data_IF_864729054614
#
_entry.id   IF_864729054614
#
_cell.length_a   1.000
_cell.length_b   1.000
_cell.length_c   1.000
_cell.angle_alpha   90.00
_cell.angle_beta   90.00
_cell.angle_gamma   90.00
#
_symmetry.space_group_name_H-M   'P 1'
#
loop_
_entity.id
_entity.type
_entity.pdbx_description
1 polymer ?
#
# COMPACT_ATOMS: atom_id res chain seq x y z
N UNK A 1 2.48 -15.80 9.10
CA UNK A 1 2.88 -14.57 8.13
C UNK A 1 1.81 -13.59 8.20
N UNK A 2 2.70 -12.41 8.25
CA UNK A 2 1.48 -11.25 7.65
C UNK A 2 1.53 -10.93 6.63
N UNK A 3 0.05 -11.66 6.26
CA UNK A 3 -0.37 -11.43 4.46
C UNK A 3 -0.29 -9.80 4.21
N UNK A 4 -0.95 -9.17 4.71
CA UNK A 4 -1.09 -8.06 4.42
C UNK A 4 0.20 -7.06 3.90
N UNK A 5 1.57 -7.39 5.04
CA UNK A 5 2.51 -6.54 4.18
C UNK A 5 3.08 -7.40 2.94
N UNK A 6 3.22 -8.51 3.23
CA UNK A 6 3.27 -9.33 1.52
C UNK A 6 2.82 -8.73 0.60
N UNK A 7 1.30 -8.63 0.65
CA UNK A 7 0.50 -8.54 -0.20
C UNK A 7 1.17 -6.41 -0.68
N UNK A 8 0.80 -5.63 0.00
CA UNK A 8 1.61 -4.53 -0.15
C UNK A 8 2.99 -4.15 -0.50
N UNK A 9 4.09 -5.22 -0.51
CA UNK A 9 5.13 -5.13 -0.85
C UNK A 9 5.17 -5.96 -2.15
N UNK A 10 4.65 -7.03 -2.49
CA UNK A 10 3.98 -7.25 -3.82
C UNK A 10 3.58 -6.13 -4.95
N UNK A 11 2.30 -5.84 -4.14
CA UNK A 11 2.08 -4.76 -5.24
C UNK A 11 3.35 -3.36 -5.49
N UNK A 12 4.19 -3.08 -4.45
CA UNK A 12 5.11 -2.05 -4.49
C UNK A 12 6.68 -2.36 -5.66
N UNK A 13 6.20 -4.02 -5.44
CA UNK A 13 7.01 -4.58 -6.51
C UNK A 13 6.93 -4.56 -8.24
N UNK A 14 5.28 -4.72 -8.45
CA UNK A 14 4.42 -4.57 -9.44
C UNK A 14 4.48 -3.06 -9.96
N UNK A 15 4.23 -2.43 -8.80
CA UNK A 15 4.25 -0.98 -9.89
C UNK A 15 5.59 -0.13 -9.84
N UNK A 16 6.86 -0.65 -9.22
CA UNK A 16 8.51 -0.43 -9.67
C UNK A 16 8.50 -0.63 -11.12
N UNK A 17 7.85 -2.46 -11.18
CA UNK A 17 8.01 -2.77 -12.56
C UNK A 17 7.21 -2.45 -13.65
N UNK A 18 6.29 -1.60 -12.98
CA UNK A 18 5.23 -1.38 -14.29
C UNK A 18 3.96 -0.28 -13.47
N UNK A 19 4.39 1.05 -13.55
CA UNK A 19 3.98 2.38 -12.84
C UNK A 19 2.96 1.98 -13.74
N UNK A 20 2.46 2.17 -14.71
CA UNK A 20 1.08 2.15 -15.05
C UNK A 20 0.02 0.72 -14.87
N UNK A 21 0.41 0.05 -13.89
CA UNK A 21 -0.29 -1.25 -13.70
C UNK A 21 -1.30 -0.87 -12.94
N UNK A 22 -2.53 -0.36 -13.52
CA UNK A 22 -3.76 0.10 -12.80
C UNK A 22 -4.64 -1.24 -11.55
N UNK A 23 -4.28 -2.65 -11.84
CA UNK A 23 -4.57 -3.70 -11.34
C UNK A 23 -3.61 -3.80 -9.85
N UNK A 24 -2.22 -3.31 -9.99
CA UNK A 24 -1.85 -3.11 -8.37
C UNK A 24 -2.07 -1.95 -7.76
N UNK A 25 -2.21 -0.78 -8.54
CA UNK A 25 -2.75 0.82 -8.17
C UNK A 25 -4.24 0.28 -7.26
N UNK A 26 -5.15 -0.45 -7.85
CA UNK A 26 -6.42 -0.83 -6.93
C UNK A 26 -6.02 -1.73 -5.61
N UNK A 27 -5.41 -2.75 -6.00
CA UNK A 27 -4.95 -3.67 -4.47
C UNK A 27 -4.79 -2.84 -3.79
N UNK A 28 -3.48 -2.07 -4.03
CA UNK A 28 -2.48 -0.98 -3.68
C UNK A 28 -3.72 -0.02 -2.48
N UNK A 29 -4.28 0.73 -3.48
CA UNK A 29 -5.48 1.69 -2.21
C UNK A 29 -6.37 0.74 -1.48
N UNK A 30 -6.87 -1.01 -2.04
CA UNK A 30 -7.77 -1.38 -0.91
C UNK A 30 -7.10 -1.89 0.09
N UNK A 31 -5.81 -2.15 0.41
CA UNK A 31 -4.72 -2.47 1.13
C UNK A 31 -4.62 -1.24 2.34
N UNK A 32 -4.28 -0.22 1.96
CA UNK A 32 -4.19 0.95 2.60
C UNK A 32 -5.50 1.44 2.89
N UNK A 33 -6.70 1.44 2.35
CA UNK A 33 -8.15 1.54 3.21
C UNK A 33 -8.47 0.45 4.30
N UNK A 34 -7.60 -0.29 4.22
CA UNK A 34 -7.72 -1.86 5.09
C UNK A 34 -7.32 -1.42 6.32
N UNK A 35 -6.50 -0.23 6.45
CA UNK A 35 -5.12 0.22 7.51
C UNK A 35 -6.14 1.62 8.22
N UNK A 36 -6.67 1.81 7.20
CA UNK A 36 -7.13 3.37 7.26
C UNK A 36 -6.10 4.46 6.81
N UNK A 37 -5.00 4.04 6.09
CA UNK A 37 -4.08 5.17 5.22
C UNK A 37 -4.77 5.64 4.13
N UNK A 38 -5.42 6.51 4.80
CA UNK A 38 -6.15 7.33 3.84
C UNK A 38 -5.28 8.22 2.31
N UNK A 39 -4.60 8.62 2.95
CA UNK A 39 -3.84 9.21 2.09
C UNK A 39 -2.96 8.34 0.67
N UNK A 40 -2.45 7.43 1.32
CA UNK A 40 -1.66 6.56 0.56
C UNK A 40 -2.84 5.71 -0.31
N UNK A 41 -3.85 5.43 -0.19
CA UNK A 41 -5.17 4.68 -0.54
C UNK A 41 -5.40 5.79 -1.32
N UNK A 42 -5.55 7.03 -1.22
CA UNK A 42 -5.97 9.02 -2.26
C UNK A 42 -4.86 8.69 -3.42
N UNK A 43 -3.53 8.42 -3.07
CA UNK A 43 -2.38 8.55 -3.93
C UNK A 43 -2.26 7.76 -5.20
N UNK A 44 -3.04 6.01 -4.43
CA UNK A 44 -3.00 5.13 -5.43
C UNK A 44 -4.14 5.55 -6.42
N UNK A 45 -5.16 6.06 -5.83
CA UNK A 45 -6.67 6.14 -6.71
C UNK A 45 -6.16 6.91 -7.70
N UNK A 46 -5.85 8.19 -7.59
CA UNK A 46 -5.81 9.63 -8.37
C UNK A 46 -4.29 9.01 -9.41
N UNK A 47 -3.15 8.04 -9.10
CA UNK A 47 -2.46 7.99 -10.59
C UNK A 47 -3.50 6.59 -11.07
N UNK A 48 -4.41 5.72 -10.50
CA UNK A 48 -5.06 4.51 -11.19
C UNK A 48 -5.96 5.75 -12.10
N UNK A 49 -6.49 7.03 -11.92
CA UNK A 49 -7.96 7.67 -12.86
C UNK A 49 -7.01 8.56 -13.53
N UNK A 50 -5.24 9.38 -13.23
CA UNK A 50 -4.94 9.46 -14.69
C UNK A 50 -4.40 8.38 -15.51
N UNK A 51 -3.97 7.33 -15.57
CA UNK A 51 -3.31 6.42 -15.93
C UNK A 51 -5.15 5.69 -16.87
N UNK A 52 -5.58 4.95 -16.45
CA UNK A 52 -7.05 5.04 -17.00
C UNK A 52 -7.16 5.55 -17.91
N UNK A 53 -7.71 7.46 -18.06
CA UNK A 53 -7.75 8.17 -18.62
C UNK A 53 -6.83 8.27 -19.77
N UNK A 54 -5.52 8.01 -19.54
CA UNK A 54 -5.29 8.72 -20.68
C UNK A 54 -4.83 7.32 -21.72
N UNK A 55 -4.78 7.83 -23.18
CA UNK A 55 -5.60 6.64 -24.00
C UNK A 55 -4.45 6.01 -24.76
N UNK A 56 -2.94 6.93 -24.17
CA UNK A 56 -1.52 5.90 -24.30
C UNK A 56 -1.56 5.07 -23.85
N UNK A 57 -1.74 4.28 -22.70
CA UNK A 57 -1.79 3.50 -21.90
C UNK A 57 -2.78 2.37 -22.95
N UNK A 58 -2.61 1.49 -23.43
CA UNK A 58 -3.22 0.20 -23.89
C UNK A 58 -3.27 -1.08 -23.11
N UNK A 59 -4.39 -0.35 -21.61
CA UNK A 59 -4.63 -1.49 -20.49
C UNK A 59 -5.98 -2.29 -20.68
N UNK A 60 -7.16 -1.78 -21.94
CA UNK A 60 -8.68 -1.96 -21.55
C UNK A 60 -8.54 -2.46 -22.96
N UNK A 61 -9.29 -3.77 -23.14
CA UNK A 61 -9.97 -4.18 -24.55
C UNK A 61 -10.60 -3.44 -25.51
N UNK A 62 -11.41 -2.77 -24.81
CA UNK A 62 -12.72 -1.63 -25.17
C UNK A 62 -12.94 -0.39 -24.45
N UNK A 63 -13.03 0.55 -24.99
CA UNK A 63 -13.46 2.01 -24.93
C UNK A 63 -14.52 1.88 -23.58
N UNK A 64 -15.22 1.04 -23.62
CA UNK A 64 -16.61 0.60 -22.51
C UNK A 64 -15.90 0.22 -21.80
N UNK A 65 -14.71 -0.60 -21.51
CA UNK A 65 -14.02 -1.36 -20.25
C UNK A 65 -13.20 0.18 -19.70
N UNK A 66 -12.56 0.73 -20.25
CA UNK A 66 -12.35 2.01 -20.08
C UNK A 66 -13.18 2.98 -19.37
N UNK A 67 -13.84 3.09 -19.64
CA UNK A 67 -15.26 4.23 -19.39
C UNK A 67 -15.14 3.72 -17.91
N UNK A 68 -16.00 2.51 -17.78
CA UNK A 68 -16.65 1.63 -16.53
C UNK A 68 -15.50 1.63 -15.62
N UNK A 69 -13.94 1.24 -15.76
CA UNK A 69 -12.99 1.39 -14.68
C UNK A 69 -12.72 2.71 -14.06
N UNK A 70 -13.12 4.05 -15.45
CA UNK A 70 -12.65 5.41 -14.77
C UNK A 70 -13.75 5.68 -14.03
N UNK A 71 -14.58 5.20 -14.02
CA UNK A 71 -16.14 6.02 -13.14
C UNK A 71 -16.14 5.13 -12.31
N UNK A 72 -15.88 3.75 -11.82
CA UNK A 72 -15.90 3.15 -10.79
C UNK A 72 -13.94 3.51 -9.79
N UNK A 73 -13.31 4.06 -10.33
CA UNK A 73 -11.82 4.71 -9.78
C UNK A 73 -12.32 5.96 -9.71
N UNK A 74 -13.01 7.10 -10.34
CA UNK A 74 -13.08 8.18 -10.04
C UNK A 74 -14.47 8.15 -8.43
N UNK A 75 -15.16 7.32 -8.72
CA UNK A 75 -16.13 7.21 -7.84
C UNK A 75 -15.83 6.91 -6.46
N UNK A 76 -14.98 5.50 -6.66
CA UNK A 76 -13.76 5.08 -5.30
C UNK A 76 -12.85 6.62 -4.59
N UNK A 77 -12.11 7.12 -5.83
CA UNK A 77 -11.56 8.48 -5.01
C UNK A 77 -12.51 9.21 -4.26
N UNK A 78 -13.30 9.99 -5.08
CA UNK A 78 -14.99 11.12 -4.08
C UNK A 78 -14.94 10.37 -2.67
N UNK A 79 -15.50 8.63 -3.14
CA UNK A 79 -15.59 8.54 -1.34
C UNK A 79 -14.46 8.23 -0.71
N UNK A 80 -13.49 7.97 -0.48
CA UNK A 80 -12.69 8.21 0.09
C UNK A 80 -11.91 9.38 -0.05
N UNK A 81 -11.86 10.39 -0.56
CA UNK A 81 -11.44 11.78 -0.23
C UNK A 81 -12.62 12.66 0.93
N UNK A 82 -14.25 12.09 1.35
CA UNK A 82 -15.10 12.28 1.98
C UNK A 82 -14.82 11.53 3.06
N UNK A 83 -14.34 10.22 3.35
CA UNK A 83 -14.20 9.28 3.98
C UNK A 83 -12.84 10.13 5.36
N UNK A 84 -11.64 10.39 4.85
CA UNK A 84 -10.40 11.16 5.00
C UNK A 84 -10.94 12.27 5.87
N UNK A 85 -12.11 13.05 4.94
CA UNK A 85 -12.19 14.32 5.69
C UNK A 85 -13.29 14.07 7.09
N UNK A 86 -14.15 12.88 7.27
CA UNK A 86 -15.17 12.31 7.76
C UNK A 86 -14.19 11.44 9.16
N UNK A 87 -13.34 11.32 8.74
CA UNK A 87 -12.51 10.09 9.95
C UNK A 87 -11.13 11.15 10.06
N UNK A 88 -11.17 12.26 9.62
CA UNK A 88 -9.46 12.93 9.97
C UNK A 88 -8.90 12.49 11.23
N UNK A 89 -9.89 12.57 12.63
CA UNK A 89 -9.29 11.93 13.37
C UNK A 89 -9.50 10.43 13.55
N UNK A 90 -9.36 9.55 12.76
CA UNK A 90 -9.22 8.03 12.67
C UNK A 90 -7.60 7.74 12.50
N UNK A 91 -7.18 6.80 13.52
CA UNK A 91 -5.65 6.68 13.29
C UNK A 91 -5.45 5.44 12.36
N UNK A 92 -4.35 5.04 11.85
CA UNK A 92 -3.95 3.80 11.18
C UNK A 92 -4.09 2.90 11.65
N UNK A 93 -4.30 1.80 11.57
CA UNK A 93 -5.03 0.15 12.22
C UNK A 93 -3.41 -0.43 11.79
N UNK A 94 -2.58 0.30 13.56
CA UNK A 94 -1.10 -0.45 13.40
C UNK A 94 -1.06 -1.64 13.67
N UNK A 95 -2.17 -2.17 14.66
CA UNK A 95 -1.94 -3.54 15.15
C UNK A 95 -2.34 -4.68 13.95
N UNK A 96 -2.87 -4.15 12.86
CA UNK A 96 -2.74 -4.88 11.38
C UNK A 96 -1.56 -4.42 11.01
N UNK A 97 -0.93 -3.64 11.25
CA UNK A 97 0.12 -3.45 10.26
C UNK A 97 1.53 -4.56 10.85
N UNK A 98 1.53 -4.53 12.08
CA UNK A 98 2.18 -5.71 12.55
C UNK A 98 1.82 -7.41 12.70
N UNK A 99 0.27 -7.32 11.98
CA UNK A 99 0.23 -8.62 12.08
C UNK A 99 -0.30 -8.98 13.25
N UNK A 100 -0.74 -8.53 14.30
CA UNK A 100 -1.44 -8.53 15.79
C UNK A 100 -2.59 -8.04 15.69
N UNK A 101 -3.49 -8.68 14.99
CA UNK A 101 -4.72 -7.59 14.99
C UNK A 101 -5.86 -8.97 15.69
N UNK A 102 -5.82 -10.14 15.96
CA UNK A 102 -6.31 -11.09 16.92
C UNK A 102 -5.23 -10.64 18.03
N UNK A 103 -4.83 -9.92 18.36
CA UNK A 103 -3.79 -9.86 19.67
C UNK A 103 -4.26 -8.19 20.41
N UNK A 104 -5.16 -7.19 19.47
CA UNK A 104 -5.23 -5.82 19.88
C UNK A 104 -5.57 -5.71 21.07
N UNK A 105 -6.05 -6.50 21.90
CA UNK A 105 -6.33 -6.57 23.42
C UNK A 105 -5.58 -6.95 24.49
N UNK A 106 -4.86 -7.71 23.64
CA UNK A 106 -3.76 -8.31 24.67
C UNK A 106 -2.20 -8.25 24.13
N UNK A 107 -1.93 -7.91 23.31
CA UNK A 107 -0.94 -7.40 22.83
C UNK A 107 0.48 -6.76 23.92
N UNK A 108 1.28 -7.71 23.85
CA UNK A 108 2.23 -7.04 25.32
C UNK A 108 3.03 -6.29 24.52
N UNK A 109 4.12 -5.26 25.25
CA UNK A 109 5.39 -4.61 24.29
C UNK A 109 6.39 -5.80 23.64
N UNK A 110 6.44 -6.81 24.30
CA UNK A 110 7.71 -7.59 24.22
C UNK A 110 6.86 -8.13 22.52
N UNK A 111 5.47 -8.38 22.39
CA UNK A 111 4.99 -9.17 21.29
C UNK A 111 4.97 -7.89 20.20
N UNK A 112 4.91 -6.97 20.82
CA UNK A 112 4.78 -5.61 19.77
C UNK A 112 6.40 -5.90 18.92
N UNK A 113 7.76 -5.37 20.07
CA UNK A 113 8.87 -5.32 19.91
C UNK A 113 9.30 -6.61 19.05
N UNK A 114 8.84 -7.79 19.18
CA UNK A 114 8.93 -9.05 18.23
C UNK A 114 8.59 -9.11 17.09
N UNK A 115 7.47 -8.46 17.20
CA UNK A 115 6.77 -8.57 15.67
C UNK A 115 7.52 -7.15 14.93
N UNK A 116 7.41 -6.02 15.13
CA UNK A 116 8.64 -4.98 14.81
C UNK A 116 9.52 -6.14 14.31
N UNK A 117 11.05 -6.49 14.73
CA UNK A 117 11.83 -6.67 14.52
C UNK A 117 12.09 -7.90 13.30
N UNK A 118 11.04 -8.50 13.59
CA UNK A 118 10.98 -9.43 12.43
C UNK A 118 10.38 -8.99 11.09
N UNK A 119 9.70 -8.08 10.52
CA UNK A 119 9.03 -7.09 9.89
C UNK A 119 10.03 -6.56 9.41
N UNK A 120 10.53 -5.47 10.15
CA UNK A 120 11.79 -4.84 9.77
C UNK A 120 13.31 -5.62 8.95
N UNK A 121 13.24 -6.77 9.72
CA UNK A 121 14.42 -7.55 9.36
C UNK A 121 13.71 -8.05 7.65
N UNK A 122 12.60 -8.34 7.42
CA UNK A 122 11.83 -8.76 6.36
C UNK A 122 12.01 -7.74 4.93
N UNK A 123 11.31 -6.29 6.28
CA UNK A 123 10.94 -5.54 4.60
C UNK A 123 11.96 -4.40 4.15
N UNK A 124 13.20 -4.67 5.14
CA UNK A 124 14.59 -3.86 4.65
C UNK A 124 15.00 -2.70 3.53
N UNK A 125 15.10 -1.79 3.42
CA UNK A 125 15.00 -1.37 2.00
C UNK A 125 16.07 -2.07 1.07
N UNK A 126 17.20 -2.52 1.05
CA UNK A 126 18.38 -3.16 1.14
C UNK A 126 17.92 -4.60 0.49
N UNK A 127 16.93 -5.19 0.91
CA UNK A 127 16.42 -6.51 0.24
C UNK A 127 15.71 -6.27 -0.58
N UNK A 128 14.66 -4.86 -0.90
CA UNK A 128 13.79 -5.09 -1.98
C UNK A 128 14.06 -5.13 -3.49
N UNK A 129 15.44 -5.06 -4.17
CA UNK A 129 16.46 -5.00 -4.74
C UNK A 129 16.85 -6.80 -4.86
N UNK A 130 16.82 -7.30 -4.63
CA UNK A 130 17.37 -9.19 -3.64
C UNK A 130 15.95 -9.76 -5.55
N UNK A 131 17.14 -10.37 -6.28
CA UNK A 131 16.63 -11.25 -7.05
C UNK A 131 15.98 -10.39 -8.32
N UNK A 132 16.03 -9.22 -8.41
CA UNK A 132 15.51 -8.44 -9.58
C UNK A 132 15.84 -8.30 -10.76
N UNK A 133 15.32 -8.25 -12.09
CA UNK A 133 16.23 -8.17 -13.17
C UNK A 133 17.29 -6.85 -13.01
N UNK A 134 18.11 -7.21 -14.16
CA UNK A 134 18.90 -5.92 -14.00
C UNK A 134 17.94 -4.77 -14.41
N UNK A 135 17.24 -4.97 -15.28
CA UNK A 135 16.29 -3.83 -16.25
C UNK A 135 15.83 -3.15 -15.06
N UNK A 136 15.43 -3.98 -13.82
CA UNK A 136 14.57 -3.47 -13.11
C UNK A 136 14.74 -1.70 -12.42
N UNK A 137 13.85 -1.12 -12.13
CA UNK A 137 14.12 0.03 -11.47
C UNK A 137 14.53 -0.07 -10.18
N UNK A 138 15.65 -0.19 -9.36
CA UNK A 138 16.03 -0.28 -8.52
C UNK A 138 16.26 0.77 -7.58
N UNK A 139 15.78 2.00 -8.25
CA UNK A 139 15.13 3.34 -7.39
C UNK A 139 14.51 3.06 -7.03
N UNK A 140 12.86 3.03 -7.92
CA UNK A 140 11.98 2.83 -7.72
C UNK A 140 11.16 1.54 -6.50
N UNK A 141 11.86 0.87 -6.73
CA UNK A 141 11.55 -0.72 -6.09
C UNK A 141 12.35 -0.15 -4.21
N UNK A 142 13.38 0.40 -4.27
CA UNK A 142 14.56 1.13 -3.01
C UNK A 142 13.58 1.83 -2.48
N UNK A 143 12.57 2.80 -3.00
CA UNK A 143 11.61 3.75 -2.88
C UNK A 143 10.31 2.98 -2.03
N UNK A 144 9.81 2.10 -2.69
CA UNK A 144 8.28 1.84 -2.33
C UNK A 144 8.68 0.85 -1.12
N UNK A 145 9.81 0.28 -0.99
CA UNK A 145 10.22 -0.37 0.40
C UNK A 145 10.73 0.40 1.67
N UNK A 146 11.10 1.42 1.34
CA UNK A 146 11.13 2.24 2.54
C UNK A 146 10.06 2.98 3.17
N UNK A 147 9.14 3.27 2.49
CA UNK A 147 8.07 3.84 2.54
C UNK A 147 7.15 2.74 3.46
N UNK A 148 6.92 1.38 3.07
CA UNK A 148 7.10 0.29 3.95
C UNK A 148 7.45 0.35 5.10
N UNK A 149 8.52 -0.07 5.08
CA UNK A 149 9.57 0.21 6.10
C UNK A 149 9.80 1.52 7.19
N UNK A 150 9.14 2.61 6.73
CA UNK A 150 8.52 3.73 7.39
C UNK A 150 7.40 3.67 8.47
N UNK A 151 6.58 2.84 7.19
CA UNK A 151 5.17 2.50 7.95
C UNK A 151 5.55 1.65 9.07
N UNK A 152 6.02 0.65 9.08
CA UNK A 152 6.40 -0.23 9.96
C UNK A 152 7.23 0.59 11.40
N UNK A 153 8.30 1.37 11.02
CA UNK A 153 8.95 1.66 11.93
C UNK A 153 8.05 2.77 12.86
N UNK A 154 7.42 3.83 12.58
CA UNK A 154 6.21 5.10 12.78
C UNK A 154 4.89 4.06 13.37
N UNK A 155 4.65 2.77 13.31
CA UNK A 155 3.55 1.94 14.09
C UNK A 155 4.69 1.30 15.49
N UNK A 156 5.76 0.57 15.14
CA UNK A 156 6.02 0.66 16.61
C UNK A 156 7.13 1.47 17.22
N UNK A 157 6.57 2.73 16.92
CA UNK A 157 7.34 4.31 17.84
C UNK A 157 5.95 4.57 18.79
N UNK A 158 4.69 4.48 17.83
CA UNK A 158 3.32 4.81 18.60
C UNK A 158 2.73 3.81 19.04
N UNK A 159 3.28 2.34 19.34
CA UNK A 159 2.81 0.97 20.42
C UNK A 159 3.56 1.24 21.33
N UNK A 160 4.65 1.39 21.20
CA UNK A 160 5.80 0.93 22.35
C UNK A 160 6.18 2.71 23.07
N UNK A 161 5.68 3.63 22.94
CA UNK A 161 5.22 4.83 24.00
C UNK A 161 4.48 4.41 24.94
#
# INVERSE_FOLDING_TARGET
LNEFLNALADCGRALALNPWNIKALSRRATLHESIRCWDDAIRDLRSYVEIAGNAQYDLFATAQERKNALAMATDRLRRLETTKTTQANSQVDMYRILGLDELKDKATQTDIKKAYRALALKYHPDKANRNMPSWAPASELHDDADRLFKLIGETNAQLSD
#
